data_IF_653288048055
#
_entry.id   IF_653288048055
#
_cell.length_a   1.000
_cell.length_b   1.000
_cell.length_c   1.000
_cell.angle_alpha   90.00
_cell.angle_beta   90.00
_cell.angle_gamma   90.00
#
_symmetry.space_group_name_H-M   'P 1'
#
loop_
_entity.id
_entity.type
_entity.pdbx_description
1 polymer ?
#
# COMPACT_ATOMS: atom_id res chain seq x y z
N UNK A 1 14.50 -23.64 109.06
CA UNK A 1 14.52 -23.78 107.61
C UNK A 1 13.01 -23.50 106.48
N UNK A 2 12.60 -22.28 106.81
CA UNK A 2 11.42 -21.99 105.38
C UNK A 2 11.87 -21.07 104.18
N UNK A 3 12.28 -21.39 102.81
CA UNK A 3 10.98 -21.06 102.00
C UNK A 3 11.46 -20.14 100.90
N UNK A 4 12.24 -20.51 100.40
CA UNK A 4 13.25 -19.84 99.31
C UNK A 4 11.83 -20.02 98.25
N UNK A 5 10.90 -20.70 98.10
CA UNK A 5 9.82 -21.02 97.16
C UNK A 5 9.40 -19.69 96.73
N UNK A 6 8.93 -18.74 97.58
CA UNK A 6 8.38 -17.46 96.99
C UNK A 6 8.62 -16.34 95.68
N UNK A 7 10.30 -16.89 96.00
CA UNK A 7 11.07 -15.71 95.19
C UNK A 7 11.47 -16.37 93.55
N UNK A 8 11.30 -17.77 93.69
CA UNK A 8 11.55 -18.71 92.17
C UNK A 8 10.05 -18.99 91.66
N UNK A 9 8.93 -18.75 92.50
CA UNK A 9 7.16 -18.72 91.51
C UNK A 9 7.42 -16.93 91.08
N UNK A 10 8.05 -16.17 91.67
CA UNK A 10 8.05 -14.89 91.21
C UNK A 10 8.59 -14.87 90.34
N UNK A 11 10.08 -15.04 89.54
CA UNK A 11 10.87 -15.48 88.71
C UNK A 11 10.21 -15.74 88.06
N UNK A 12 9.28 -17.03 87.84
CA UNK A 12 9.17 -17.75 86.85
C UNK A 12 7.77 -17.07 86.40
N UNK A 13 6.93 -16.46 86.95
CA UNK A 13 6.37 -15.35 86.30
C UNK A 13 6.72 -14.50 85.59
N UNK A 14 7.39 -13.77 85.40
CA UNK A 14 8.75 -13.13 84.52
C UNK A 14 8.62 -13.20 83.68
N UNK A 15 9.46 -14.73 83.66
CA UNK A 15 9.93 -15.50 82.49
C UNK A 15 8.70 -15.67 81.57
N UNK A 16 7.75 -16.06 81.93
CA UNK A 16 6.56 -16.87 81.07
C UNK A 16 5.97 -15.18 80.26
N UNK A 17 6.25 -14.17 81.15
CA UNK A 17 5.89 -12.74 80.29
C UNK A 17 6.87 -12.24 79.75
N UNK A 18 8.30 -12.85 79.79
CA UNK A 18 9.27 -12.23 78.90
C UNK A 18 8.84 -13.49 77.76
N UNK A 19 8.31 -14.55 77.79
CA UNK A 19 8.15 -15.74 76.70
C UNK A 19 6.85 -15.68 76.02
N UNK A 20 6.19 -15.23 76.55
CA UNK A 20 4.88 -14.62 75.76
C UNK A 20 4.74 -13.51 74.97
N UNK A 21 5.82 -12.30 75.69
CA UNK A 21 6.62 -11.34 74.90
C UNK A 21 7.64 -11.63 73.45
N UNK A 22 8.19 -12.30 73.85
CA UNK A 22 8.92 -12.93 72.46
C UNK A 22 7.84 -13.74 71.31
N UNK A 23 7.00 -14.25 72.13
CA UNK A 23 6.01 -15.24 70.98
C UNK A 23 5.55 -14.26 70.49
N UNK A 24 5.10 -13.55 70.88
CA UNK A 24 3.77 -12.48 70.44
C UNK A 24 4.64 -11.44 69.40
N UNK A 25 6.06 -11.52 69.63
CA UNK A 25 6.94 -10.16 68.83
C UNK A 25 7.49 -11.65 67.65
N UNK A 26 7.58 -12.17 67.60
CA UNK A 26 8.29 -13.26 66.53
C UNK A 26 6.75 -14.07 65.40
N UNK A 27 5.47 -14.05 66.41
CA UNK A 27 4.40 -14.07 65.53
C UNK A 27 3.96 -12.82 65.04
N UNK A 28 4.54 -11.37 65.04
CA UNK A 28 4.28 -10.20 64.68
C UNK A 28 5.27 -10.45 63.36
N UNK A 29 6.43 -10.80 63.72
CA UNK A 29 7.63 -10.82 62.84
C UNK A 29 7.62 -11.75 61.88
N UNK A 30 6.63 -13.08 61.63
CA UNK A 30 6.17 -13.75 60.82
C UNK A 30 5.25 -13.18 60.11
N UNK A 31 3.76 -12.34 60.72
CA UNK A 31 3.24 -11.76 59.72
C UNK A 31 3.52 -10.63 58.78
N UNK A 32 4.74 -9.75 59.68
CA UNK A 32 5.47 -8.61 58.49
C UNK A 32 5.90 -9.59 56.81
N UNK A 33 6.42 -10.74 57.85
CA UNK A 33 6.92 -11.02 56.71
C UNK A 33 6.27 -12.05 55.69
N UNK A 34 5.16 -12.62 55.97
CA UNK A 34 4.36 -12.86 55.01
C UNK A 34 3.43 -11.77 54.21
N UNK A 35 3.06 -11.03 54.65
CA UNK A 35 2.22 -9.37 54.32
C UNK A 35 3.88 -8.73 53.62
N UNK A 36 4.70 -8.77 53.15
CA UNK A 36 5.83 -8.05 52.73
C UNK A 36 5.68 -9.33 51.55
N UNK A 37 5.77 -10.71 51.77
CA UNK A 37 6.34 -11.71 50.76
C UNK A 37 4.84 -11.83 49.94
N UNK A 38 3.84 -11.04 50.12
CA UNK A 38 2.37 -11.16 49.59
C UNK A 38 2.40 -10.01 48.73
N UNK A 39 3.00 -8.96 49.44
CA UNK A 39 3.05 -7.32 48.69
C UNK A 39 4.17 -7.69 47.54
N UNK A 40 4.95 -8.55 47.56
CA UNK A 40 6.23 -9.12 46.31
C UNK A 40 5.30 -9.67 45.09
N UNK A 41 4.79 -10.86 45.46
CA UNK A 41 3.91 -11.47 44.79
C UNK A 41 2.70 -11.08 44.05
N UNK A 42 2.35 -10.18 44.65
CA UNK A 42 1.30 -9.27 43.99
C UNK A 42 2.04 -8.30 43.09
N UNK A 43 2.61 -7.53 43.75
CA UNK A 43 3.95 -6.24 42.78
C UNK A 43 4.50 -7.49 40.94
N UNK A 44 4.87 -8.79 41.86
CA UNK A 44 5.00 -9.44 40.72
C UNK A 44 4.02 -9.91 39.18
N UNK A 45 2.77 -9.93 40.16
CA UNK A 45 1.98 -10.19 39.65
C UNK A 45 1.08 -9.22 38.51
N UNK A 46 1.19 -7.89 38.79
CA UNK A 46 1.18 -7.14 38.04
C UNK A 46 1.97 -6.28 36.81
N UNK A 47 3.68 -6.71 37.31
CA UNK A 47 4.51 -6.15 36.25
C UNK A 47 4.62 -7.49 35.21
N UNK A 48 4.02 -8.96 35.66
CA UNK A 48 3.83 -10.11 34.52
C UNK A 48 2.35 -9.49 33.71
N UNK A 49 1.25 -9.06 34.24
CA UNK A 49 0.03 -9.15 33.27
C UNK A 49 0.33 -7.42 32.65
N UNK A 50 0.82 -6.46 32.84
CA UNK A 50 1.71 -5.46 32.38
C UNK A 50 2.63 -6.12 30.69
N UNK A 51 3.80 -7.02 31.36
CA UNK A 51 4.61 -7.42 30.27
C UNK A 51 3.64 -8.13 29.10
N UNK A 52 3.07 -9.00 29.50
CA UNK A 52 1.96 -9.83 28.55
C UNK A 52 0.80 -9.09 28.10
N UNK A 53 0.53 -7.77 28.70
CA UNK A 53 -0.18 -7.13 27.49
C UNK A 53 0.36 -6.55 26.71
N UNK A 54 1.87 -6.05 27.04
CA UNK A 54 2.76 -4.96 26.39
C UNK A 54 2.98 -6.37 25.18
N UNK A 55 3.63 -7.38 25.25
CA UNK A 55 3.47 -8.55 24.27
C UNK A 55 2.77 -8.40 23.46
N UNK A 56 1.34 -8.67 23.88
CA UNK A 56 0.23 -8.82 23.37
C UNK A 56 0.00 -7.70 22.13
N UNK A 57 -0.20 -6.50 22.82
CA UNK A 57 0.29 -4.71 21.63
C UNK A 57 1.19 -5.07 20.84
N UNK A 58 2.62 -5.43 21.15
CA UNK A 58 4.20 -5.09 20.00
C UNK A 58 3.54 -6.24 18.81
N UNK A 59 2.99 -7.54 19.45
CA UNK A 59 2.69 -8.60 18.52
C UNK A 59 1.67 -8.20 17.32
N UNK A 60 0.59 -7.76 17.86
CA UNK A 60 -0.24 -6.92 17.21
C UNK A 60 -0.14 -6.18 16.48
N UNK A 61 0.78 -4.90 16.79
CA UNK A 61 1.32 -4.33 15.92
C UNK A 61 2.29 -4.54 15.00
N UNK A 62 2.84 -5.33 15.06
CA UNK A 62 4.09 -6.27 14.28
C UNK A 62 2.98 -7.38 12.81
N UNK A 63 2.01 -7.43 13.59
CA UNK A 63 1.64 -8.38 12.68
C UNK A 63 0.10 -7.20 11.44
N UNK A 64 -0.11 -5.92 12.20
CA UNK A 64 -0.39 -4.90 11.30
C UNK A 64 0.10 -4.39 10.38
N UNK A 65 1.58 -4.33 10.97
CA UNK A 65 2.79 -3.88 10.24
C UNK A 65 3.39 -4.48 9.09
N UNK A 66 3.18 -5.92 9.11
CA UNK A 66 3.43 -6.99 8.37
C UNK A 66 2.24 -7.31 7.07
N UNK A 67 0.92 -6.73 7.68
CA UNK A 67 0.07 -7.03 6.53
C UNK A 67 -0.09 -6.18 5.96
N UNK A 68 0.27 -4.42 6.52
CA UNK A 68 0.46 -3.30 5.38
C UNK A 68 1.48 -3.46 4.65
N UNK A 69 2.85 -4.14 4.77
CA UNK A 69 3.69 -4.27 3.90
C UNK A 69 3.64 -5.09 2.61
N UNK A 70 2.76 -6.00 3.48
CA UNK A 70 2.50 -7.41 1.92
C UNK A 70 1.48 -6.51 1.70
N UNK A 71 0.32 -6.10 1.54
CA UNK A 71 -0.49 -5.27 0.96
C UNK A 71 0.35 -4.69 0.01
N UNK A 72 1.14 -3.55 0.58
CA UNK A 72 2.09 -2.66 -0.14
C UNK A 72 2.84 -3.43 -1.16
N UNK A 73 3.55 -4.61 -1.33
CA UNK A 73 4.60 -5.56 -2.29
C UNK A 73 3.51 -6.43 -2.93
N UNK A 74 2.46 -6.68 -2.82
CA UNK A 74 1.14 -7.70 -3.96
C UNK A 74 0.66 -6.05 -4.58
N UNK A 75 0.57 -4.74 -4.29
CA UNK A 75 -0.11 -3.63 -5.36
C UNK A 75 1.33 -3.22 -6.00
N UNK A 76 2.53 -3.14 -5.36
CA UNK A 76 4.00 -3.09 -6.21
C UNK A 76 3.72 -3.95 -7.08
N UNK A 77 3.82 -5.48 -7.13
CA UNK A 77 3.94 -6.28 -8.29
C UNK A 77 3.08 -6.58 -9.04
N UNK A 78 2.17 -6.25 -8.83
CA UNK A 78 0.68 -6.38 -9.80
C UNK A 78 0.66 -5.12 -10.60
N UNK A 79 1.45 -3.45 -10.41
CA UNK A 79 1.54 -2.42 -10.89
C UNK A 79 2.26 -2.99 -11.58
N UNK A 80 3.74 -3.86 -11.12
CA UNK A 80 4.77 -3.45 -12.30
C UNK A 80 4.85 -4.90 -13.20
N UNK A 81 3.92 -6.35 -12.71
CA UNK A 81 3.36 -7.01 -13.80
C UNK A 81 2.65 -6.40 -15.04
N UNK A 82 1.61 -6.09 -14.89
CA UNK A 82 0.93 -5.05 -15.58
C UNK A 82 1.44 -4.19 -16.58
N UNK A 83 2.04 -3.19 -16.35
CA UNK A 83 3.57 -2.11 -16.76
C UNK A 83 4.20 -3.07 -18.00
N UNK A 84 4.66 -4.25 -17.13
CA UNK A 84 5.48 -5.10 -18.24
C UNK A 84 4.58 -5.77 -19.54
N UNK A 85 3.65 -6.03 -19.05
CA UNK A 85 3.04 -6.90 -19.92
C UNK A 85 2.40 -5.74 -20.69
N UNK A 86 1.80 -4.33 -20.37
CA UNK A 86 1.39 -3.25 -21.55
C UNK A 86 2.60 -2.77 -22.38
N UNK A 87 3.76 -2.61 -21.61
CA UNK A 87 4.94 -2.26 -22.60
C UNK A 87 5.54 -3.45 -23.37
N UNK A 88 5.64 -4.74 -23.18
CA UNK A 88 5.57 -5.77 -23.68
C UNK A 88 4.52 -5.74 -25.27
N UNK A 89 3.84 -5.76 -25.02
CA UNK A 89 2.77 -5.84 -26.10
C UNK A 89 2.34 -4.63 -26.92
N UNK A 90 2.91 -3.13 -26.86
CA UNK A 90 3.18 -1.83 -27.31
C UNK A 90 4.29 -2.19 -28.01
N UNK A 91 5.49 -2.66 -27.42
CA UNK A 91 6.50 -2.88 -28.04
C UNK A 91 6.45 -4.36 -29.08
N UNK A 92 5.87 -5.17 -29.16
CA UNK A 92 5.37 -6.17 -30.08
C UNK A 92 4.81 -5.45 -31.55
N UNK A 93 3.63 -4.46 -31.31
CA UNK A 93 3.15 -3.67 -31.84
C UNK A 93 3.89 -2.76 -32.52
N UNK A 94 4.39 -1.68 -32.14
CA UNK A 94 5.26 -0.86 -32.70
C UNK A 94 6.11 -1.85 -33.94
N UNK A 95 6.97 -3.07 -33.17
CA UNK A 95 7.86 -3.66 -34.53
C UNK A 95 7.13 -4.35 -35.59
N UNK A 96 6.11 -4.87 -34.97
CA UNK A 96 5.11 -5.34 -36.28
C UNK A 96 4.98 -4.37 -37.34
N UNK A 97 4.73 -2.97 -36.89
CA UNK A 97 4.15 -2.01 -37.49
C UNK A 97 5.69 -1.55 -38.25
N UNK A 98 6.81 -1.50 -37.68
CA UNK A 98 8.12 -1.17 -38.54
C UNK A 98 8.38 -2.41 -39.08
N UNK A 99 8.05 -3.82 -38.71
CA UNK A 99 8.07 -4.58 -40.12
C UNK A 99 7.26 -4.30 -41.27
N UNK A 100 6.08 -4.42 -41.38
CA UNK A 100 5.59 -3.82 -42.22
C UNK A 100 6.03 -2.78 -43.19
N UNK A 101 6.63 -1.43 -42.36
CA UNK A 101 6.65 -0.21 -43.42
C UNK A 101 8.31 -0.65 -44.07
N UNK A 102 8.84 -1.33 -43.26
CA UNK A 102 10.67 -1.62 -43.76
C UNK A 102 9.66 -2.54 -45.11
N UNK A 103 8.82 -3.22 -45.08
CA UNK A 103 8.70 -4.43 -46.16
C UNK A 103 8.02 -3.69 -47.40
N UNK A 104 6.91 -2.54 -47.11
CA UNK A 104 6.12 -1.27 -48.30
C UNK A 104 7.96 -0.79 -48.67
N UNK A 105 8.70 -0.21 -48.00
CA UNK A 105 10.02 0.46 -48.36
C UNK A 105 10.71 -0.43 -49.51
N UNK A 106 10.79 -2.28 -49.11
CA UNK A 106 11.76 -2.68 -49.81
C UNK A 106 11.21 -2.68 -50.89
N UNK A 107 10.21 -2.83 -51.14
CA UNK A 107 9.02 -3.18 -52.16
C UNK A 107 9.25 -2.16 -53.36
N UNK A 108 9.64 -0.78 -52.78
CA UNK A 108 9.76 0.28 -53.72
C UNK A 108 11.07 0.39 -54.01
N UNK A 109 12.19 0.31 -53.18
CA UNK A 109 13.71 0.05 -53.42
C UNK A 109 13.94 -1.14 -54.29
N UNK A 110 13.62 -2.40 -54.25
CA UNK A 110 13.42 -3.25 -55.57
C UNK A 110 13.31 -3.18 -56.98
N UNK A 111 14.72 -3.31 -57.43
CA UNK A 111 14.54 -2.75 -59.00
C UNK A 111 14.91 -0.93 -59.62
N UNK A 112 14.49 -0.21 -58.53
CA UNK A 112 14.50 1.26 -58.78
C UNK A 112 15.96 2.15 -58.72
N UNK A 113 15.73 2.83 -60.01
CA UNK A 113 17.32 3.35 -59.83
C UNK A 113 16.86 4.79 -59.35
N UNK A 114 15.72 5.25 -59.72
CA UNK A 114 15.63 6.57 -59.82
C UNK A 114 14.09 7.13 -59.26
N UNK A 115 13.95 7.51 -57.65
CA UNK A 115 12.64 8.43 -57.33
C UNK A 115 12.42 9.89 -57.78
N UNK A 116 11.07 9.96 -57.66
CA UNK A 116 10.30 11.65 -57.81
C UNK A 116 9.10 11.82 -56.69
N UNK A 117 9.54 12.31 -56.33
CA UNK A 117 8.24 12.73 -54.74
C UNK A 117 8.00 13.85 -55.37
N UNK A 118 5.93 13.50 -55.37
CA UNK A 118 5.26 14.41 -55.87
C UNK A 118 4.17 14.78 -54.83
N UNK A 119 4.60 15.85 -54.56
CA UNK A 119 3.69 16.91 -53.39
C UNK A 119 2.65 17.40 -54.17
N UNK A 120 1.20 16.88 -53.36
CA UNK A 120 -0.29 17.36 -53.48
C UNK A 120 -0.72 18.72 -52.49
N UNK A 121 -0.44 19.68 -52.67
CA UNK A 121 -0.22 21.07 -51.71
C UNK A 121 -1.47 20.78 -51.52
N UNK A 122 -2.81 20.64 -51.84
CA UNK A 122 -3.88 21.17 -51.93
C UNK A 122 -4.94 19.99 -52.13
N UNK A 123 -4.67 18.60 -51.30
CA UNK A 123 -5.06 17.51 -51.77
C UNK A 123 -6.47 17.42 -51.52
N UNK A 124 -7.22 18.10 -50.32
CA UNK A 124 -8.35 17.92 -49.50
C UNK A 124 -9.03 19.19 -50.19
N UNK A 125 -8.56 20.43 -50.73
CA UNK A 125 -9.79 20.73 -51.41
C UNK A 125 -9.93 20.21 -53.13
N UNK A 126 -9.27 19.23 -53.63
CA UNK A 126 -9.93 18.41 -55.12
C UNK A 126 -10.89 17.87 -55.12
N UNK A 127 -10.77 16.85 -53.77
CA UNK A 127 -11.98 15.92 -53.31
C UNK A 127 -13.22 16.08 -53.01
N UNK A 128 -14.54 16.46 -53.49
CA UNK A 128 -15.17 16.78 -53.24
C UNK A 128 -16.12 16.25 -52.37
N UNK A 129 -17.17 16.41 -51.31
CA UNK A 129 -18.09 16.12 -50.12
C UNK A 129 -18.99 15.43 -50.97
N UNK A 130 -19.50 14.33 -51.13
CA UNK A 130 -20.43 13.50 -51.19
C UNK A 130 -21.89 14.95 -51.18
N UNK A 131 -22.56 15.00 -52.00
CA UNK A 131 -23.99 16.05 -51.72
C UNK A 131 -24.60 15.79 -50.51
N UNK A 132 -24.66 14.28 -49.95
CA UNK A 132 -25.68 13.73 -49.00
C UNK A 132 -24.59 14.30 -47.68
N UNK A 133 -23.43 14.28 -47.60
CA UNK A 133 -22.94 14.80 -46.36
C UNK A 133 -22.27 16.16 -46.24
N UNK A 134 -22.58 16.95 -47.40
CA UNK A 134 -22.49 18.28 -47.19
C UNK A 134 -22.65 19.07 -46.09
N UNK A 135 -24.23 18.85 -45.46
CA UNK A 135 -24.56 19.38 -44.19
C UNK A 135 -23.65 19.16 -43.02
N UNK A 136 -23.50 17.60 -43.16
CA UNK A 136 -22.64 17.58 -41.78
C UNK A 136 -21.10 18.49 -41.74
N UNK A 137 -21.08 19.14 -42.55
CA UNK A 137 -19.95 20.02 -42.62
C UNK A 137 -19.80 20.95 -42.54
N UNK A 138 -21.31 21.67 -41.88
CA UNK A 138 -21.85 22.70 -41.89
C UNK A 138 -21.12 23.59 -40.78
N UNK A 139 -20.98 25.06 -40.78
CA UNK A 139 -20.10 25.86 -39.79
C UNK A 139 -20.93 27.03 -40.00
N UNK A 140 -20.86 27.99 -39.02
CA UNK A 140 -21.60 29.63 -38.93
C UNK A 140 -20.49 30.20 -38.65
N UNK A 141 -20.64 31.31 -39.52
CA UNK A 141 -20.18 32.32 -38.97
C UNK A 141 -20.67 33.79 -38.94
N UNK A 142 -20.56 34.66 -38.64
CA UNK A 142 -21.73 35.70 -38.13
C UNK A 142 -22.22 36.80 -39.64
N UNK A 143 -22.24 36.60 -40.50
CA UNK A 143 -23.16 36.50 -41.59
C UNK A 143 -23.84 35.35 -42.37
N UNK A 144 -24.50 34.04 -41.67
CA UNK A 144 -25.05 32.70 -41.80
C UNK A 144 -24.42 31.79 -41.56
N UNK A 145 -25.29 30.52 -41.71
CA UNK A 145 -24.75 29.06 -42.23
C UNK A 145 -24.22 28.23 -43.65
N UNK A 146 -23.28 27.98 -43.79
CA UNK A 146 -22.30 27.82 -44.68
C UNK A 146 -21.75 26.04 -44.49
N UNK A 147 -21.84 25.35 -46.04
CA UNK A 147 -20.96 23.81 -45.62
C UNK A 147 -20.09 24.18 -46.33
N UNK A 148 -19.33 23.09 -46.77
CA UNK A 148 -18.36 22.74 -47.41
C UNK A 148 -18.91 21.90 -48.84
N UNK A 149 -17.74 21.78 -50.05
CA UNK A 149 -18.53 21.39 -51.13
C UNK A 149 -17.65 20.23 -51.00
N UNK A 150 -16.03 20.76 -50.88
CA UNK A 150 -14.78 19.88 -51.04
C UNK A 150 -14.22 20.15 -49.30
N UNK A 151 -13.17 18.50 -49.33
CA UNK A 151 -13.36 18.09 -48.04
C UNK A 151 -12.38 19.15 -47.01
N UNK A 152 -12.75 19.55 -45.86
CA UNK A 152 -12.05 20.53 -45.00
C UNK A 152 -11.53 20.07 -44.38
N UNK A 153 -10.53 20.49 -44.06
CA UNK A 153 -9.32 20.43 -43.08
C UNK A 153 -10.03 19.92 -41.59
N UNK A 154 -9.08 18.60 -40.89
CA UNK A 154 -9.88 18.39 -39.70
C UNK A 154 -11.19 17.34 -39.49
N UNK A 155 -11.69 16.80 -40.71
CA UNK A 155 -12.63 15.66 -40.41
C UNK A 155 -11.68 13.92 -40.15
N UNK A 156 -12.17 13.70 -39.12
CA UNK A 156 -11.69 11.93 -39.13
C UNK A 156 -11.89 11.06 -40.49
N UNK A 157 -10.44 10.46 -40.90
CA UNK A 157 -10.33 9.74 -41.75
C UNK A 157 -10.76 9.88 -42.83
N UNK A 158 -10.13 11.13 -43.31
CA UNK A 158 -9.72 11.78 -44.72
C UNK A 158 -8.85 10.81 -45.37
N UNK A 159 -7.58 10.18 -44.91
CA UNK A 159 -6.61 10.15 -45.20
C UNK A 159 -6.95 9.00 -46.23
N UNK A 160 -8.18 8.13 -45.40
CA UNK A 160 -8.50 6.83 -45.98
C UNK A 160 -9.03 7.14 -47.19
N UNK A 161 -9.99 8.00 -47.57
CA UNK A 161 -10.88 8.82 -48.76
C UNK A 161 -9.98 9.23 -49.95
N UNK A 162 -8.82 10.29 -49.50
CA UNK A 162 -7.64 10.56 -50.40
C UNK A 162 -7.04 9.70 -51.15
N UNK A 163 -6.97 8.35 -51.16
CA UNK A 163 -6.57 6.81 -51.81
C UNK A 163 -6.44 7.11 -53.27
N UNK A 164 -7.65 7.18 -53.68
CA UNK A 164 -8.02 7.34 -55.34
C UNK A 164 -7.80 8.53 -55.95
#
# INVERSE_FOLDING_TARGET
MPETGHLTRSMDKQFEKLFAMMAEMKAGQEEMKAGQEQMRVAQAGLEQTMEFGQEEMRSGQEKMRSGQERLEKELRYGQEEMKTQIQAHIGSQVEEIKIHVDGCIRKIEDGSQWFMTLDLKSRYWQVEVRPEDRQKTAFTTGQGLWQFKVMPFGLCNVQQHLKD
#
